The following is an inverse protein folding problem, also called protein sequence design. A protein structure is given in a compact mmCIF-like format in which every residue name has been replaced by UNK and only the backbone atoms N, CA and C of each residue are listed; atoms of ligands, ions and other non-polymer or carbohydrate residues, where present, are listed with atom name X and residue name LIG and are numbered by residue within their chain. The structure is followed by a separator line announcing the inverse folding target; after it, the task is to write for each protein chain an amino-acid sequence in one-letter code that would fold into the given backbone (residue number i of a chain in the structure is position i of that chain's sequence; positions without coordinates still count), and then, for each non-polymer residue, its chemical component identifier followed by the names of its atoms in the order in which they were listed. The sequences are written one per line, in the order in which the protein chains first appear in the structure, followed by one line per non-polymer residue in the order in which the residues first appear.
data_IF_934509769691
#
_entry.id   IF_934509769691
#
_cell.length_a   1.000
_cell.length_b   1.000
_cell.length_c   1.000
_cell.angle_alpha   90.00
_cell.angle_beta   90.00
_cell.angle_gamma   90.00
#
_symmetry.space_group_name_H-M   'P 1'
#
loop_
_entity.id
_entity.type
_entity.pdbx_description
1 polymer ?
#
# COMPACT_ATOMS: atom_id res chain seq x y z
N UNK A 1 10.66 23.67 -12.74
CA UNK A 1 9.79 22.41 -13.78
C UNK A 1 8.16 22.16 -13.35
N UNK A 2 7.01 23.70 -13.55
CA UNK A 2 6.37 23.63 -12.75
C UNK A 2 4.95 23.31 -13.68
N UNK A 3 4.72 22.45 -14.59
CA UNK A 3 3.78 22.66 -15.70
C UNK A 3 3.18 21.86 -16.47
N UNK A 4 2.68 20.73 -15.48
CA UNK A 4 2.24 19.54 -16.14
C UNK A 4 0.63 19.28 -15.33
N UNK A 5 0.73 19.52 -14.40
CA UNK A 5 -0.25 18.86 -13.36
C UNK A 5 -1.80 20.39 -13.25
N UNK A 6 -1.29 21.68 -14.16
CA UNK A 6 -2.38 22.76 -14.13
C UNK A 6 -3.80 22.22 -14.80
N UNK A 7 -3.71 20.73 -15.81
CA UNK A 7 -4.76 20.57 -16.00
C UNK A 7 -5.97 19.66 -15.85
N UNK A 8 -5.10 18.62 -15.01
CA UNK A 8 -5.89 17.56 -14.04
C UNK A 8 -6.91 17.90 -13.13
N UNK A 9 -8.06 16.70 -13.66
CA UNK A 9 -9.40 17.88 -12.32
C UNK A 9 -8.72 17.42 -11.10
N UNK A 10 -9.34 17.64 -10.04
CA UNK A 10 -9.02 17.63 -8.44
C UNK A 10 -9.07 16.60 -8.18
N UNK A 11 -10.21 15.77 -8.55
CA UNK A 11 -10.02 14.44 -8.01
C UNK A 11 -9.08 13.32 -8.86
N UNK A 12 -8.27 13.39 -9.76
CA UNK A 12 -7.12 13.24 -10.79
C UNK A 12 -6.09 13.41 -9.98
N UNK A 13 -5.96 14.35 -9.14
CA UNK A 13 -4.78 14.89 -8.31
C UNK A 13 -4.55 14.05 -7.33
N UNK A 14 -6.03 14.02 -6.89
CA UNK A 14 -6.32 13.19 -5.47
C UNK A 14 -5.59 11.90 -4.95
N UNK A 15 -6.23 11.37 -6.02
CA UNK A 15 -6.35 9.92 -6.71
C UNK A 15 -4.07 9.89 -6.85
N UNK A 16 -3.78 10.40 -7.61
CA UNK A 16 -2.12 10.64 -8.29
C UNK A 16 -1.35 10.61 -6.56
N UNK A 17 -2.11 11.27 -6.01
CA UNK A 17 -1.49 11.39 -4.78
C UNK A 17 -1.34 10.40 -3.69
N UNK A 18 -2.43 9.79 -3.59
CA UNK A 18 -2.80 8.81 -2.95
C UNK A 18 -2.06 7.45 -3.85
N UNK A 19 -1.47 7.37 -4.72
CA UNK A 19 -1.07 5.92 -5.18
C UNK A 19 0.56 6.49 -5.04
N UNK A 20 1.17 7.28 -5.43
CA UNK A 20 2.53 7.93 -4.14
C UNK A 20 2.55 8.04 -2.84
N UNK A 21 1.22 8.35 -2.06
CA UNK A 21 1.53 7.75 -0.69
C UNK A 21 1.50 6.40 -0.14
N UNK A 22 0.95 5.71 -1.38
CA UNK A 22 0.22 3.82 -0.78
C UNK A 22 1.87 3.48 -1.57
N UNK A 23 2.73 3.70 -2.51
CA UNK A 23 4.58 3.38 -3.11
C UNK A 23 4.97 3.67 -1.84
N UNK A 24 4.99 4.65 -0.94
CA UNK A 24 5.72 5.31 0.23
C UNK A 24 5.62 4.36 0.92
N UNK A 25 4.24 4.06 1.26
CA UNK A 25 3.67 3.47 3.06
C UNK A 25 4.37 1.75 2.63
N UNK A 26 4.61 1.16 1.11
CA UNK A 26 4.93 -0.57 1.54
C UNK A 26 6.38 -0.35 0.80
N UNK A 27 7.48 0.26 1.16
CA UNK A 27 8.67 0.51 0.17
C UNK A 27 9.64 -1.08 0.07
N UNK A 28 9.55 -0.91 -1.76
CA UNK A 28 10.60 -2.34 -1.77
C UNK A 28 11.83 -1.69 -1.50
N UNK A 29 13.11 -2.68 -1.54
CA UNK A 29 13.86 -2.62 -0.40
C UNK A 29 15.03 -2.46 -2.02
N UNK A 30 14.51 -2.81 -2.67
CA UNK A 30 15.62 -2.39 -4.37
C UNK A 30 14.09 -2.13 -5.31
N UNK A 31 14.37 -0.48 -6.19
CA UNK A 31 13.40 0.07 -7.22
C UNK A 31 14.27 0.09 -8.55
N UNK A 32 14.08 0.43 -9.47
CA UNK A 32 14.10 0.66 -10.64
C UNK A 32 13.45 1.76 -11.36
N UNK A 33 13.75 3.22 -11.66
CA UNK A 33 12.72 3.56 -12.90
C UNK A 33 13.28 3.04 -14.24
N UNK A 34 12.49 3.19 -14.89
CA UNK A 34 12.70 2.97 -16.07
C UNK A 34 11.15 3.67 -16.97
N UNK A 35 11.77 5.03 -17.65
CA UNK A 35 10.33 5.39 -18.51
C UNK A 35 9.64 5.18 -18.17
N UNK A 36 9.00 6.21 -17.25
CA UNK A 36 7.76 6.01 -16.33
C UNK A 36 7.16 4.92 -15.47
N UNK A 37 8.21 3.95 -15.33
CA UNK A 37 7.45 2.69 -14.55
C UNK A 37 8.31 2.37 -13.61
N UNK A 38 7.82 2.26 -12.28
CA UNK A 38 8.77 2.09 -11.10
C UNK A 38 8.77 0.34 -11.19
N UNK A 39 9.30 -0.41 -11.22
CA UNK A 39 10.38 -1.65 -10.98
C UNK A 39 10.43 -1.61 -9.62
N UNK A 40 9.52 -2.93 -8.98
CA UNK A 40 10.34 -3.06 -7.25
C UNK A 40 10.45 -4.52 -7.06
N UNK A 41 11.36 -5.05 -6.16
CA UNK A 41 11.51 -6.32 -5.63
C UNK A 41 12.07 -5.85 -4.51
N UNK A 42 11.37 -7.36 -3.85
CA UNK A 42 11.16 -7.99 -2.30
C UNK A 42 11.23 -9.27 -2.47
N UNK A 43 12.10 -10.03 -3.16
CA UNK A 43 12.33 -11.27 -2.74
C UNK A 43 10.59 -12.15 -3.15
N UNK A 44 9.80 -11.55 -3.61
CA UNK A 44 8.52 -12.16 -4.12
C UNK A 44 7.24 -11.84 -2.87
N UNK A 45 8.06 -11.84 -1.38
CA UNK A 45 7.43 -10.82 -1.13
C UNK A 45 6.18 -9.68 -0.85
N UNK A 46 4.93 -10.31 -1.02
CA UNK A 46 4.18 -9.55 -1.73
C UNK A 46 3.91 -8.82 -3.03
N UNK A 47 3.09 -8.95 -3.67
CA UNK A 47 2.73 -8.63 -5.01
C UNK A 47 2.97 -7.04 -5.18
N UNK A 48 2.54 -5.99 -4.11
CA UNK A 48 2.80 -4.49 -4.09
C UNK A 48 4.15 -4.00 -3.96
N UNK A 49 5.16 -4.85 -3.69
CA UNK A 49 6.69 -4.71 -3.26
C UNK A 49 7.11 -5.77 -4.12
N UNK A 50 6.39 -6.70 -5.16
CA UNK A 50 7.32 -7.31 -6.17
C UNK A 50 6.33 -6.82 -7.51
N UNK A 51 6.44 -5.50 -7.81
CA UNK A 51 5.32 -5.16 -9.45
C UNK A 51 6.23 -4.17 -10.00
N UNK A 52 5.45 -4.72 -11.08
CA UNK A 52 5.98 -3.11 -12.16
C UNK A 52 4.69 -2.03 -12.25
N UNK A 53 4.79 -0.69 -11.74
CA UNK A 53 3.89 0.32 -11.78
C UNK A 53 4.04 1.27 -12.61
N UNK A 54 3.34 1.89 -13.41
CA UNK A 54 2.99 2.85 -13.93
C UNK A 54 2.67 4.51 -13.40
N UNK A 55 3.84 5.02 -13.13
CA UNK A 55 3.61 6.03 -12.45
C UNK A 55 3.94 7.53 -13.00
N UNK A 56 4.09 7.44 -14.55
CA UNK A 56 4.33 8.54 -15.06
C UNK A 56 4.02 8.20 -16.86
N UNK A 57 4.34 9.15 -17.33
CA UNK A 57 4.19 9.33 -18.84
C UNK A 57 5.56 8.74 -19.33
N UNK A 58 5.07 7.89 -20.44
CA UNK A 58 6.38 6.87 -21.35
C UNK A 58 6.48 7.32 -22.64
N UNK A 59 7.61 6.95 -22.87
CA UNK A 59 8.24 7.67 -24.41
C UNK A 59 7.97 5.75 -25.47
N UNK A 60 8.46 5.27 -24.78
CA UNK A 60 8.54 3.97 -25.35
C UNK A 60 7.01 2.77 -24.99
N UNK A 61 6.68 2.27 -26.12
CA UNK A 61 5.61 1.16 -25.97
C UNK A 61 5.26 0.76 -24.69
N UNK A 62 3.96 -0.24 -24.13
CA UNK A 62 4.12 -0.89 -23.38
C UNK A 62 5.27 -2.41 -23.79
N UNK A 63 4.56 -2.66 -24.61
CA UNK A 63 5.29 -4.16 -25.25
C UNK A 63 7.01 -3.77 -25.01
N UNK A 64 7.83 -2.84 -25.48
CA UNK A 64 9.33 -2.73 -25.45
C UNK A 64 9.93 -3.12 -24.11
N UNK A 65 8.92 -2.47 -23.41
CA UNK A 65 8.99 -2.30 -21.98
C UNK A 65 8.94 -3.52 -20.87
N UNK A 66 7.88 -4.12 -21.26
CA UNK A 66 7.05 -5.74 -21.05
C UNK A 66 8.48 -6.32 -21.14
N UNK A 67 8.95 -6.63 -22.33
CA UNK A 67 10.37 -7.39 -22.33
C UNK A 67 11.61 -6.93 -21.53
N UNK A 68 12.11 -5.88 -21.41
CA UNK A 68 13.30 -5.23 -20.65
C UNK A 68 12.55 -5.85 -19.30
N UNK A 69 11.55 -5.30 -18.32
CA UNK A 69 10.97 -5.99 -17.32
C UNK A 69 10.85 -7.18 -16.94
N UNK A 70 11.03 -8.03 -18.22
CA UNK A 70 10.89 -9.66 -17.97
C UNK A 70 12.36 -10.06 -18.22
N UNK A 71 13.44 -9.17 -18.59
CA UNK A 71 14.73 -9.67 -18.22
C UNK A 71 15.16 -9.35 -17.08
N UNK A 72 14.91 -8.33 -16.56
CA UNK A 72 15.14 -7.49 -15.36
C UNK A 72 14.88 -8.32 -14.19
N UNK A 73 13.58 -8.99 -14.02
CA UNK A 73 12.82 -9.82 -13.02
C UNK A 73 13.47 -11.07 -13.06
N UNK A 74 13.42 -12.16 -14.38
CA UNK A 74 14.07 -12.96 -14.43
C UNK A 74 15.94 -13.00 -13.96
N UNK A 75 16.61 -12.21 -14.15
CA UNK A 75 18.01 -11.82 -13.66
C UNK A 75 17.88 -11.98 -12.00
N UNK A 76 16.74 -11.03 -11.45
CA UNK A 76 16.55 -11.25 -9.85
C UNK A 76 15.86 -12.71 -9.64
N UNK A 77 15.63 -13.62 -10.41
CA UNK A 77 15.11 -14.76 -10.00
C UNK A 77 13.24 -14.85 -9.63
N UNK A 78 13.10 -13.48 -10.39
CA UNK A 78 11.32 -13.73 -10.03
C UNK A 78 10.54 -13.54 -10.56
N UNK A 79 9.65 -13.65 -11.11
CA UNK A 79 8.53 -13.82 -11.78
C UNK A 79 7.93 -12.29 -12.04
N UNK A 80 7.76 -11.67 -13.42
CA UNK A 80 7.10 -10.22 -13.61
C UNK A 80 5.90 -10.04 -13.31
N UNK A 81 5.38 -9.36 -12.27
CA UNK A 81 3.99 -8.90 -12.18
C UNK A 81 3.90 -7.47 -12.51
N UNK A 82 2.36 -7.10 -13.28
CA UNK A 82 2.51 -6.21 -13.52
C UNK A 82 1.16 -5.43 -12.93
N UNK A 83 1.33 -4.02 -12.38
CA UNK A 83 -0.03 -3.71 -11.32
C UNK A 83 -0.70 -2.72 -12.34
N UNK A 84 -1.72 -3.04 -12.87
CA UNK A 84 -2.78 -1.96 -13.80
C UNK A 84 -3.75 -1.24 -12.93
N UNK A 85 -3.22 0.06 -12.99
CA UNK A 85 -4.00 1.03 -11.94
C UNK A 85 -4.71 1.89 -12.69
N UNK A 86 -6.04 2.39 -12.35
CA UNK A 86 -7.18 3.28 -13.08
C UNK A 86 -6.44 5.01 -12.54
N UNK A 87 -5.79 4.74 -11.72
CA UNK A 87 -5.18 6.26 -11.04
C UNK A 87 -4.17 6.67 -12.53
N UNK A 88 -3.79 5.82 -12.97
CA UNK A 88 -2.26 6.19 -13.93
C UNK A 88 -2.66 5.59 -15.21
N UNK A 89 -3.76 5.38 -15.81
CA UNK A 89 -4.11 4.76 -16.85
C UNK A 89 -2.46 4.54 -18.04
N UNK A 90 -2.65 3.94 -18.54
CA UNK A 90 -2.02 3.56 -20.02
C UNK A 90 -2.46 2.76 -21.20
N UNK A 91 -2.67 3.40 -21.81
CA UNK A 91 -4.23 3.02 -22.72
C UNK A 91 -3.28 1.77 -23.50
N UNK A 92 -2.36 1.66 -24.21
CA UNK A 92 -1.58 0.36 -24.67
C UNK A 92 -1.69 -0.65 -23.88
N UNK A 93 -1.39 -0.58 -22.73
CA UNK A 93 -0.90 -1.49 -21.62
C UNK A 93 -1.80 -2.91 -21.82
N UNK A 94 -2.97 -2.68 -21.21
CA UNK A 94 -3.83 -4.14 -21.61
C UNK A 94 -3.86 -4.69 -23.04
N UNK A 95 -3.24 -4.29 -24.39
CA UNK A 95 -2.83 -5.15 -25.15
C UNK A 95 -1.95 -5.51 -25.36
N UNK A 96 -0.43 -4.80 -24.47
CA UNK A 96 0.45 -5.48 -24.80
C UNK A 96 0.69 -6.27 -23.61
N UNK A 97 0.20 -6.50 -22.94
CA UNK A 97 -0.29 -7.71 -21.88
C UNK A 97 -0.73 -8.63 -22.73
N UNK A 98 -1.72 -8.50 -22.79
CA UNK A 98 -2.98 -9.75 -23.81
C UNK A 98 -1.51 -10.42 -24.67
N UNK A 99 -0.81 -9.63 -26.21
CA UNK A 99 -0.27 -10.02 -26.77
C UNK A 99 1.46 -10.92 -26.06
N UNK A 100 1.83 -10.24 -25.06
CA UNK A 100 2.99 -10.84 -24.37
C UNK A 100 2.46 -12.04 -23.41
N UNK A 101 0.91 -12.55 -23.29
CA UNK A 101 0.26 -13.55 -22.64
C UNK A 101 0.49 -13.95 -21.17
N UNK A 102 0.45 -12.46 -20.50
CA UNK A 102 0.50 -12.50 -19.07
C UNK A 102 -0.97 -12.65 -18.81
N UNK A 103 -1.49 -13.43 -17.60
CA UNK A 103 -2.08 -14.15 -16.90
C UNK A 103 -3.40 -12.84 -16.75
N UNK A 104 -4.47 -13.72 -17.03
CA UNK A 104 -5.79 -13.14 -16.29
C UNK A 104 -6.03 -11.92 -15.05
N UNK A 105 -6.21 -10.89 -14.68
CA UNK A 105 -6.41 -9.83 -13.79
C UNK A 105 -6.81 -10.30 -12.70
N UNK A 106 -5.70 -10.35 -11.61
CA UNK A 106 -6.21 -10.83 -10.03
C UNK A 106 -6.03 -10.25 -8.95
N UNK A 107 -6.85 -10.31 -7.72
CA UNK A 107 -6.56 -9.36 -6.55
C UNK A 107 -7.08 -8.02 -6.75
N UNK A 108 -8.43 -7.90 -7.41
CA UNK A 108 -8.84 -6.52 -7.47
C UNK A 108 -8.70 -5.67 -6.47
N UNK A 109 -8.23 -4.79 -6.06
CA UNK A 109 -8.39 -3.77 -5.13
C UNK A 109 -8.29 -2.34 -5.15
N UNK A 110 -9.16 -1.51 -4.23
CA UNK A 110 -9.50 -0.63 -4.55
C UNK A 110 -8.91 0.13 -3.16
N UNK A 111 -8.69 1.84 -3.82
CA UNK A 111 -7.88 2.73 -3.24
C UNK A 111 -9.10 3.54 -2.49
N UNK A 112 -8.86 3.43 -1.42
CA UNK A 112 -10.08 4.42 -0.72
C UNK A 112 -9.26 5.50 0.03
N UNK A 113 -10.01 6.54 -0.23
CA UNK A 113 -10.51 8.12 1.02
C UNK A 113 -10.64 8.02 2.14
N UNK A 114 -10.08 9.09 3.39
CA UNK A 114 -10.85 9.82 4.03
C UNK A 114 -10.14 11.18 4.13
N UNK A 115 -10.89 12.41 3.89
CA UNK A 115 -10.40 13.54 4.72
C UNK A 115 -10.40 13.61 6.17
N UNK A 116 -9.31 13.80 6.58
CA UNK A 116 -9.12 14.06 8.22
C UNK A 116 -9.37 15.68 8.97
N UNK A 117 -10.13 15.34 9.85
CA UNK A 117 -10.21 16.78 10.41
C UNK A 117 -9.57 16.46 11.65
N UNK A 118 -8.99 17.76 12.63
CA UNK A 118 -8.29 17.60 13.57
C UNK A 118 -9.03 16.81 14.52
N UNK A 119 -10.10 16.91 15.44
CA UNK A 119 -10.83 17.04 15.99
C UNK A 119 -11.57 16.04 15.92
N UNK A 120 -11.36 14.45 14.75
CA UNK A 120 -12.41 12.99 14.84
C UNK A 120 -11.68 12.32 15.64
N UNK A 121 -10.51 12.22 16.03
CA UNK A 121 -9.55 10.95 16.41
C UNK A 121 -9.31 11.01 17.95
N UNK A 122 -9.47 10.37 18.89
CA UNK A 122 -9.34 10.30 20.23
C UNK A 122 -8.22 9.70 20.70
N UNK A 123 -7.26 9.04 19.76
CA UNK A 123 -6.27 8.48 19.48
C UNK A 123 -6.35 6.76 20.43
N UNK A 124 -7.86 6.91 20.69
CA UNK A 124 -8.50 5.07 20.57
C UNK A 124 -7.40 3.96 22.06
N UNK A 125 -7.03 4.75 22.26
CA UNK A 125 -5.56 4.24 23.64
C UNK A 125 -5.34 2.67 23.01
N UNK A 126 -4.70 2.44 22.10
CA UNK A 126 -3.31 2.08 21.28
C UNK A 126 -2.02 2.83 21.32
N UNK A 127 -1.16 2.31 21.71
CA UNK A 127 0.77 2.64 21.89
C UNK A 127 1.28 2.64 20.66
N UNK A 128 1.74 3.80 20.24
CA UNK A 128 2.39 3.83 18.80
C UNK A 128 4.24 4.23 19.02
N UNK A 129 4.88 3.31 18.38
CA UNK A 129 5.82 3.36 17.92
C UNK A 129 6.46 3.93 16.87
N UNK A 130 7.25 4.76 16.70
CA UNK A 130 7.88 5.97 15.74
C UNK A 130 8.87 5.61 14.97
N UNK A 131 8.84 5.16 13.47
CA UNK A 131 10.36 4.97 12.90
C UNK A 131 10.29 3.56 12.83
N UNK A 132 10.91 2.73 13.64
CA UNK A 132 10.86 1.41 13.67
C UNK A 132 9.49 0.62 14.10
N UNK A 133 8.79 -0.65 13.79
CA UNK A 133 8.26 -1.55 14.65
C UNK A 133 9.05 -2.03 15.75
N UNK A 134 8.45 -2.26 16.96
CA UNK A 134 9.20 -2.95 17.94
C UNK A 134 8.65 -4.50 18.42
N UNK A 135 9.49 -5.45 18.82
CA UNK A 135 9.27 -7.02 18.40
C UNK A 135 8.18 -7.44 18.89
N UNK A 136 7.05 -6.71 19.80
CA UNK A 136 6.28 -7.34 19.82
C UNK A 136 4.80 -6.86 18.61
N UNK A 137 4.95 -5.71 18.05
CA UNK A 137 4.15 -5.58 16.58
C UNK A 137 4.43 -6.48 15.66
N UNK A 138 6.01 -6.20 15.71
CA UNK A 138 6.77 -7.48 14.27
C UNK A 138 6.12 -8.88 14.35
N UNK A 139 6.25 -9.37 15.85
CA UNK A 139 5.44 -10.89 16.00
C UNK A 139 4.20 -10.75 15.54
N UNK A 140 2.88 -9.75 16.20
CA UNK A 140 1.89 -9.90 16.37
C UNK A 140 1.36 -9.89 14.88
N UNK A 141 1.79 -9.22 14.13
CA UNK A 141 1.60 -8.96 12.45
C UNK A 141 2.20 -9.80 11.44
N UNK A 142 2.80 -10.70 12.09
CA UNK A 142 3.68 -11.68 10.95
C UNK A 142 2.88 -12.74 11.51
N UNK A 143 2.27 -13.12 12.48
CA UNK A 143 1.46 -14.17 13.14
C UNK A 143 -0.07 -13.95 11.71
N UNK A 144 -0.16 -12.70 12.22
CA UNK A 144 -1.81 -12.52 11.68
C UNK A 144 -1.50 -12.86 10.69
N UNK A 145 -0.78 -12.46 9.67
CA UNK A 145 0.04 -12.85 8.52
C UNK A 145 -0.07 -13.90 7.89
N UNK A 146 0.34 -14.96 8.68
CA UNK A 146 0.50 -16.19 8.64
C UNK A 146 2.32 -16.47 7.62
N UNK A 147 3.08 -15.53 7.99
CA UNK A 147 4.12 -15.48 7.22
C UNK A 147 4.94 -16.70 7.65
N UNK A 148 6.39 -17.62 6.72
CA UNK A 148 6.99 -18.42 6.93
C UNK A 148 8.57 -17.43 7.04
N UNK A 149 9.61 -17.69 7.99
CA UNK A 149 10.78 -17.37 8.00
C UNK A 149 11.00 -16.77 7.10
N UNK A 150 10.60 -17.10 5.23
CA UNK A 150 11.82 -16.23 4.15
C UNK A 150 10.68 -15.09 3.96
N UNK A 151 9.53 -15.12 4.45
CA UNK A 151 8.59 -14.01 4.33
C UNK A 151 8.45 -13.37 5.37
N UNK A 152 8.98 -13.66 5.97
CA UNK A 152 9.23 -12.65 7.56
C UNK A 152 10.63 -11.93 7.49
N UNK A 153 11.19 -12.24 7.14
CA UNK A 153 12.85 -11.61 6.51
C UNK A 153 12.61 -10.63 5.27
N UNK A 154 11.71 -10.56 4.53
CA UNK A 154 11.58 -9.40 3.47
C UNK A 154 10.67 -8.40 3.84
N UNK A 155 9.35 -9.23 4.98
CA UNK A 155 8.42 -8.11 5.13
C UNK A 155 9.43 -7.21 6.36
N UNK A 156 10.50 -7.62 6.83
CA UNK A 156 11.36 -6.99 8.04
C UNK A 156 11.69 -5.50 7.32
N UNK A 157 12.92 -6.23 6.30
CA UNK A 157 13.50 -5.26 5.00
C UNK A 157 12.30 -4.16 4.73
N UNK A 158 11.22 -4.10 4.42
CA UNK A 158 9.86 -3.44 4.19
C UNK A 158 9.54 -2.52 4.86
N UNK A 159 9.45 -2.88 5.99
CA UNK A 159 8.98 -2.61 7.68
C UNK A 159 10.09 -1.93 7.95
N UNK A 160 11.31 -1.97 7.77
CA UNK A 160 12.77 -1.19 8.16
C UNK A 160 13.11 -0.20 7.22
N UNK A 161 12.56 0.02 6.10
CA UNK A 161 12.68 0.86 4.90
C UNK A 161 12.16 2.08 4.79
N UNK A 162 11.10 2.74 5.89
CA UNK A 162 11.23 4.13 5.10
C UNK A 162 11.45 5.19 4.97
N UNK A 163 11.21 5.74 4.26
CA UNK A 163 11.93 7.20 3.66
C UNK A 163 11.38 8.31 4.28
N UNK A 164 9.65 7.63 4.76
CA UNK A 164 8.87 9.10 5.55
C UNK A 164 8.77 8.88 6.73
N UNK A 165 7.90 9.69 7.24
CA UNK A 165 7.32 9.61 8.64
C UNK A 165 6.27 8.05 8.76
N UNK A 166 6.69 7.44 9.72
CA UNK A 166 6.06 5.90 9.97
C UNK A 166 5.39 6.04 11.18
N UNK A 167 4.72 5.72 11.74
CA UNK A 167 4.10 4.70 12.63
C UNK A 167 3.16 3.33 12.84
N UNK A 168 3.62 2.71 14.00
CA UNK A 168 3.42 1.19 13.80
C UNK A 168 2.23 1.69 15.44
N UNK A 169 1.20 1.18 15.29
CA UNK A 169 -0.21 0.74 16.51
C UNK A 169 -0.63 -0.51 16.95
N UNK A 170 -0.60 0.00 18.03
CA UNK A 170 -0.46 -1.41 18.59
C UNK A 170 -2.09 -1.18 19.86
N UNK A 171 -2.20 -2.29 19.70
CA UNK A 171 -3.60 -2.43 20.71
C UNK A 171 -3.75 -3.94 21.28
N UNK A 172 -3.15 -4.00 22.71
CA UNK A 172 -2.84 -5.05 23.84
C UNK A 172 -4.10 -5.31 24.79
N UNK A 173 -4.33 -6.74 24.81
CA UNK A 173 -5.28 -7.09 25.78
C UNK A 173 -4.24 -8.09 27.32
N UNK A 174 -4.57 -7.56 28.28
CA UNK A 174 -3.46 -8.24 29.22
C UNK A 174 -1.81 -8.45 28.95
N UNK A 175 -1.16 -7.29 28.29
CA UNK A 175 -0.34 -7.12 28.20
C UNK A 175 0.73 -7.56 26.56
N UNK A 176 -0.19 -8.32 25.98
CA UNK A 176 -0.25 -9.21 24.79
C UNK A 176 -1.00 -8.05 23.62
N UNK A 177 -0.02 -7.83 22.13
CA UNK A 177 -0.71 -7.49 21.18
C UNK A 177 -1.45 -8.38 20.71
N UNK A 178 -2.61 -7.31 20.34
CA UNK A 178 -3.59 -8.68 19.84
C UNK A 178 -4.17 -8.01 18.73
N UNK A 179 -3.88 -6.55 18.13
CA UNK A 179 -4.17 -5.71 16.76
C UNK A 179 -3.08 -4.94 16.42
N UNK A 180 -2.66 -4.92 14.89
CA UNK A 180 -2.17 -3.39 14.32
C UNK A 180 -2.24 -3.32 13.52
N UNK A 181 -1.53 -2.07 13.23
CA UNK A 181 -1.95 -1.44 11.88
C UNK A 181 -0.23 -0.34 11.76
N UNK A 182 -0.30 -0.09 10.67
CA UNK A 182 1.04 1.49 9.98
C UNK A 182 -0.01 2.26 9.47
N UNK A 183 0.83 3.44 9.79
CA UNK A 183 0.68 4.56 9.10
C UNK A 183 2.09 5.51 8.68
N UNK A 184 1.67 5.25 7.22
CA UNK A 184 2.99 6.35 6.58
C UNK A 184 2.69 7.73 5.64
N UNK A 185 3.02 9.09 6.01
CA UNK A 185 2.86 10.21 5.65
C UNK A 185 3.55 10.72 4.43
N UNK A 186 3.38 10.28 3.37
CA UNK A 186 3.11 11.52 2.23
C UNK A 186 2.79 11.97 1.31
N UNK A 187 3.00 13.62 1.24
CA UNK A 187 2.34 14.26 0.19
C UNK A 187 0.49 14.48 1.10
N UNK A 188 1.07 14.89 2.40
CA UNK A 188 -0.01 15.22 3.58
C UNK A 188 -1.34 14.14 3.63
N UNK A 189 -0.95 12.51 2.95
CA UNK A 189 -1.55 11.79 3.35
C UNK A 189 -0.91 10.53 4.39
N UNK A 190 -1.35 10.04 5.06
CA UNK A 190 -1.36 8.98 5.95
C UNK A 190 -2.34 7.75 5.09
N UNK A 191 -1.09 6.84 4.56
CA UNK A 191 -1.57 5.81 4.18
C UNK A 191 -1.39 4.71 5.00
N UNK A 192 -2.51 3.72 5.29
CA UNK A 192 -2.51 2.81 6.46
C UNK A 192 -2.42 1.24 5.62
N UNK A 193 -1.58 0.40 6.49
CA UNK A 193 -0.94 -0.40 5.94
C UNK A 193 -1.09 -1.39 7.14
N UNK A 194 -0.95 -3.12 6.87
CA UNK A 194 -1.03 -3.77 8.20
C UNK A 194 -1.52 -3.78 8.92
N UNK A 195 -3.12 -3.75 8.36
CA UNK A 195 -4.20 -3.81 9.49
C UNK A 195 -4.43 -5.23 9.77
N UNK A 196 -4.55 -5.55 10.69
CA UNK A 196 -4.72 -7.01 11.44
C UNK A 196 -5.19 -6.77 12.79
N UNK A 197 -5.91 -8.17 13.52
CA UNK A 197 -6.42 -8.52 14.32
C UNK A 197 -6.10 -9.97 14.71
N UNK A 198 -5.66 -10.46 15.79
CA UNK A 198 -5.71 -11.88 16.07
C UNK A 198 -7.29 -12.20 15.83
N UNK A 199 -7.41 -13.78 15.25
CA UNK A 199 -8.73 -13.83 15.21
C UNK A 199 -9.62 -14.23 16.53
N UNK A 200 -8.81 -14.46 17.86
CA UNK A 200 -9.14 -14.50 18.91
C UNK A 200 -9.84 -13.19 19.61
N UNK A 201 -9.03 -12.33 19.02
CA UNK A 201 -9.90 -11.13 19.45
C UNK A 201 -10.56 -10.31 18.36
N UNK A 202 -10.81 -10.55 17.34
CA UNK A 202 -11.93 -9.85 16.42
C UNK A 202 -13.74 -9.71 17.24
N UNK A 203 -14.06 -8.72 16.77
CA UNK A 203 -15.56 -8.29 16.65
C UNK A 203 -14.83 -7.19 17.89
N UNK A 204 -14.20 -6.78 18.87
CA UNK A 204 -14.20 -5.77 19.56
C UNK A 204 -13.22 -4.91 19.76
N UNK A 205 -13.30 -3.95 18.26
CA UNK A 205 -12.90 -2.79 18.26
C UNK A 205 -11.38 -2.35 17.94
N UNK A 206 -10.22 -3.99 18.47
CA UNK A 206 -9.05 -3.19 18.25
C UNK A 206 -8.40 -3.09 17.15
N UNK A 207 -8.87 -3.21 15.93
CA UNK A 207 -8.72 -2.53 14.53
C UNK A 207 -8.80 -0.98 14.62
N UNK A 208 -10.22 -0.72 15.09
CA UNK A 208 -10.68 0.66 14.98
C UNK A 208 -9.49 1.32 15.98
N UNK A 209 -9.35 0.55 17.12
CA UNK A 209 -8.37 1.64 18.27
C UNK A 209 -6.73 1.88 17.51
N UNK A 210 -6.18 0.82 16.81
CA UNK A 210 -5.36 1.15 16.32
C UNK A 210 -5.26 1.76 15.51
N UNK A 211 -6.42 1.92 14.14
CA UNK A 211 -6.69 2.80 13.33
C UNK A 211 -6.62 3.88 13.31
N UNK A 212 -7.14 4.60 14.10
CA UNK A 212 -7.64 5.72 15.18
C UNK A 212 -6.53 6.47 15.48
N UNK A 213 -5.89 6.02 16.38
CA UNK A 213 -4.46 6.14 16.84
C UNK A 213 -3.06 6.75 15.88
N UNK A 214 -3.31 5.72 14.57
CA UNK A 214 -2.46 6.29 13.26
C UNK A 214 -3.35 7.37 12.98
N UNK A 215 -4.70 7.86 12.83
CA UNK A 215 -5.22 8.73 12.03
C UNK A 215 -5.08 10.22 12.95
N UNK A 216 -5.18 10.02 14.19
CA UNK A 216 -4.72 11.31 15.45
C UNK A 216 -3.24 11.58 15.03
N UNK A 217 -2.30 10.41 15.52
CA UNK A 217 -1.11 11.07 14.95
C UNK A 217 -0.41 11.51 14.08
N UNK A 218 -1.17 10.97 12.46
CA UNK A 218 -0.49 11.75 11.54
C UNK A 218 -1.15 12.80 10.93
N UNK A 219 -2.68 13.26 11.61
CA UNK A 219 -3.72 14.63 11.73
C UNK A 219 -2.53 15.77 12.41
N UNK A 220 -2.35 15.55 13.45
CA UNK A 220 -1.79 16.37 15.05
C UNK A 220 -0.02 16.55 15.31
N UNK A 221 0.42 15.37 14.25
CA UNK A 221 1.98 15.71 14.47
C UNK A 221 2.94 15.33 12.97
N UNK A 222 1.94 15.27 11.85
CA UNK A 222 2.58 15.10 10.56
C UNK A 222 1.99 15.88 9.85
N UNK A 223 0.75 16.74 10.23
CA UNK A 223 -0.30 17.49 9.24
C UNK A 223 -0.76 17.20 8.23
N UNK A 224 -0.70 15.59 8.18
CA UNK A 224 -2.08 15.19 7.38
C UNK A 224 -3.30 15.77 6.94
N UNK A 225 -4.00 15.69 6.01
CA UNK A 225 -5.11 16.00 5.85
C UNK A 225 -6.04 15.46 5.20
N UNK A 226 -5.28 14.30 4.83
CA UNK A 226 -6.40 12.93 4.21
C UNK A 226 -5.46 11.74 5.02
N UNK A 227 -6.24 10.78 4.60
CA UNK A 227 -5.83 9.57 4.91
C UNK A 227 -6.29 8.37 3.78
N UNK A 228 -5.52 7.60 3.59
CA UNK A 228 -6.00 6.69 2.25
C UNK A 228 -5.40 4.89 2.75
N UNK A 229 -5.60 4.16 1.66
CA UNK A 229 -5.21 2.79 2.16
C UNK A 229 -5.80 1.76 0.76
N UNK A 230 -5.21 0.79 1.01
CA UNK A 230 -5.71 -0.05 -0.30
C UNK A 230 -5.94 -1.29 0.23
N UNK A 231 -7.68 -1.98 -0.20
CA UNK A 231 -8.35 -3.38 0.43
C UNK A 231 -8.76 -3.52 -0.76
N UNK A 232 -8.62 -4.92 -0.53
CA UNK A 232 -9.35 -6.08 -1.39
C UNK A 232 -10.40 -5.93 -1.89
N UNK A 233 -11.25 -6.13 -3.00
CA UNK A 233 -12.92 -5.91 -3.22
C UNK A 233 -13.46 -6.65 -2.35
N UNK A 234 -13.16 -7.91 -2.56
CA UNK A 234 -13.80 -8.83 -1.68
C UNK A 234 -13.83 -9.05 -0.37
N UNK A 235 -13.10 -7.92 0.52
CA UNK A 235 -13.05 -8.09 1.78
C UNK A 235 -14.23 -7.29 2.64
N UNK A 236 -14.79 -7.91 2.36
CA UNK A 236 -16.31 -6.97 3.47
C UNK A 236 -16.00 -6.60 5.07
N UNK A 237 -15.29 -7.52 5.46
CA UNK A 237 -15.04 -7.32 7.07
C UNK A 237 -14.39 -5.72 6.96
N UNK A 238 -12.83 -5.49 6.15
CA UNK A 238 -12.15 -5.01 6.23
C UNK A 238 -13.06 -3.38 5.72
N UNK A 239 -13.48 -3.55 4.50
CA UNK A 239 -14.86 -2.70 3.73
C UNK A 239 -15.51 -1.85 5.28
N UNK A 240 -16.33 -2.72 5.63
CA UNK A 240 -17.11 -2.61 6.74
C UNK A 240 -16.44 -1.56 8.18
N UNK A 241 -15.27 -1.90 8.36
CA UNK A 241 -13.87 -1.45 9.06
C UNK A 241 -13.86 0.20 8.45
N UNK A 242 -13.51 0.24 7.13
CA UNK A 242 -13.06 1.49 6.96
C UNK A 242 -14.24 2.91 6.54
N UNK A 243 -15.08 2.13 6.21
CA UNK A 243 -16.67 3.02 5.90
C UNK A 243 -16.93 3.42 7.16
N UNK A 244 -17.01 2.80 8.53
CA UNK A 244 -17.42 3.08 9.90
C UNK A 244 -16.01 4.60 10.40
N UNK A 245 -15.02 4.00 9.64
CA UNK A 245 -13.70 5.42 9.97
C UNK A 245 -13.84 6.41 8.85
N UNK A 246 -14.93 6.56 7.68
CA UNK A 246 -14.64 7.42 6.82
C UNK A 246 -14.33 7.41 5.87
N UNK A 247 -13.80 5.82 5.61
CA UNK A 247 -13.49 5.27 3.86
C UNK A 247 -14.14 5.71 2.92
N UNK A 248 -14.83 6.88 2.73
CA UNK A 248 -16.25 6.72 1.77
C UNK A 248 -16.28 7.01 0.77
N UNK A 249 -14.87 7.14 -0.16
CA UNK A 249 -14.27 7.52 -1.56
C UNK A 249 -13.60 6.43 -1.86
N UNK A 250 -14.09 6.32 -2.96
CA UNK A 250 -13.61 5.49 -3.80
C UNK A 250 -12.35 6.34 -5.10
N UNK A 251 -10.80 6.37 -4.66
CA UNK A 251 -10.09 7.25 -5.57
C UNK A 251 -9.74 6.49 -6.96
N UNK A 252 -9.19 4.84 -7.00
CA UNK A 252 -8.55 4.13 -7.82
C UNK A 252 -9.20 2.87 -7.49
N UNK A 253 -8.56 1.87 -8.24
CA UNK A 253 -8.92 0.60 -8.63
C UNK A 253 -7.73 0.08 -9.22
N UNK A 254 -7.41 -0.54 -8.97
CA UNK A 254 -6.17 -2.13 -9.53
C UNK A 254 -6.13 -3.75 -9.04
N UNK A 255 -6.02 -4.17 -10.02
CA UNK A 255 -5.42 -5.81 -10.42
C UNK A 255 -3.60 -5.96 -10.68
N UNK A 256 -3.52 -7.37 -10.47
CA UNK A 256 -1.98 -7.59 -11.20
C UNK A 256 -2.51 -8.00 -12.31
N UNK A 257 -1.63 -8.75 -13.46
CA UNK A 257 -1.23 -9.15 -14.19
C UNK A 257 -0.01 -10.04 -14.22
N UNK A 258 0.16 -11.62 -14.29
CA UNK A 258 1.34 -12.14 -14.01
C UNK A 258 2.08 -12.38 -15.23
N UNK A 259 3.28 -12.27 -15.57
CA UNK A 259 4.19 -13.25 -16.64
C UNK A 259 3.66 -14.52 -16.94
N UNK A 260 3.94 -15.13 -18.37
CA UNK A 260 3.55 -16.28 -18.02
C UNK A 260 4.86 -17.09 -17.54
N UNK A 261 4.48 -18.73 -17.27
CA UNK A 261 5.53 -19.17 -16.65
C UNK A 261 6.87 -19.48 -17.11
#
# INVERSE_FOLDING_TARGET
MTGRDEGAAPADRLARRAEEACLAAWPAPRQLLMDGWLLRFAGGHTSRANSVNVVGPSRESAAVKLAACGALYRAAGLRPIVRVSSALPQPDLDAALDAARYGPPRGDSRVLFAALAPARHDGGGASLTKGSPDAAWMAASGAAAGLDAAAAAWRARILHGFAVPVAFASAAVDGTVVATALGAVHGGLVCLNAVATDPRHRGRGHATRAVSALLAWAAEREGATGACLQVEGGNATALALYERLGFATELSRYHYRDAPA
#
